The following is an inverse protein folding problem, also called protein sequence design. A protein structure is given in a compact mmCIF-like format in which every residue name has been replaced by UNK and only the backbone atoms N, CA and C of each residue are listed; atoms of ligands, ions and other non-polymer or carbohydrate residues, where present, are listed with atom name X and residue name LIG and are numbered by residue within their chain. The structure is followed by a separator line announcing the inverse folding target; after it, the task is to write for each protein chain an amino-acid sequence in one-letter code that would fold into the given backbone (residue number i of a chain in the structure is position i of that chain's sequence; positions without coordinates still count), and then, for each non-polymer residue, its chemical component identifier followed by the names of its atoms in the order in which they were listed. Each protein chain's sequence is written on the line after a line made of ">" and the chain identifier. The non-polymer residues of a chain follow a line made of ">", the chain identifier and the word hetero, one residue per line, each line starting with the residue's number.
data_IF_777613032453
#
_entry.id   IF_777613032453
#
_cell.length_a   1.000
_cell.length_b   1.000
_cell.length_c   1.000
_cell.angle_alpha   90.00
_cell.angle_beta   90.00
_cell.angle_gamma   90.00
#
_symmetry.space_group_name_H-M   'P 1'
#
loop_
_entity.id
_entity.type
_entity.pdbx_description
1 polymer ?
#
# COMPACT_ATOMS: atom_id res chain seq x y z
N UNK A 1 -7.01 11.04 -17.96
CA UNK A 1 -5.58 9.89 -17.53
C UNK A 1 -6.06 8.73 -16.69
N UNK A 2 -6.05 7.64 -17.46
CA UNK A 2 -6.13 6.99 -16.31
C UNK A 2 -5.14 6.35 -15.32
N UNK A 3 -5.70 6.89 -13.88
CA UNK A 3 -5.09 6.78 -12.63
C UNK A 3 -3.54 5.86 -12.56
N UNK A 4 -3.38 4.96 -13.60
CA UNK A 4 -2.39 4.00 -13.38
C UNK A 4 -1.38 4.15 -14.62
N UNK A 5 -1.67 5.10 -15.13
CA UNK A 5 -0.40 6.32 -15.86
C UNK A 5 0.31 7.29 -15.11
N UNK A 6 -0.27 7.63 -13.74
CA UNK A 6 0.26 8.56 -12.91
C UNK A 6 1.15 7.62 -12.30
N UNK A 7 0.78 6.21 -11.74
CA UNK A 7 1.50 5.72 -10.81
C UNK A 7 2.90 4.83 -11.61
N UNK A 8 2.76 4.59 -12.77
CA UNK A 8 3.68 4.08 -14.03
C UNK A 8 4.65 5.32 -14.37
N UNK A 9 4.15 5.79 -14.13
CA UNK A 9 4.80 7.37 -14.68
C UNK A 9 5.63 7.65 -13.64
N UNK A 10 5.39 7.80 -12.42
CA UNK A 10 6.09 7.89 -11.51
C UNK A 10 7.30 6.67 -10.98
N UNK A 11 6.88 5.63 -11.38
CA UNK A 11 7.60 4.28 -11.47
C UNK A 11 8.76 4.49 -12.16
N UNK A 12 8.49 4.83 -13.59
CA UNK A 12 9.59 4.81 -14.75
C UNK A 12 10.50 5.98 -14.55
N UNK A 13 10.01 7.65 -13.58
CA UNK A 13 10.54 8.47 -13.57
C UNK A 13 11.82 8.42 -12.51
N UNK A 14 11.10 7.29 -11.36
CA UNK A 14 12.30 7.11 -10.50
C UNK A 14 13.54 6.05 -10.89
N UNK A 15 13.37 5.23 -11.97
CA UNK A 15 13.97 4.62 -12.92
C UNK A 15 14.89 5.21 -13.65
N UNK A 16 14.45 6.22 -14.47
CA UNK A 16 15.11 7.16 -15.23
C UNK A 16 16.14 8.28 -14.45
N UNK A 17 15.64 8.31 -13.60
CA UNK A 17 16.86 9.23 -12.68
C UNK A 17 17.61 8.60 -12.04
N UNK A 18 17.34 7.22 -11.76
CA UNK A 18 18.83 6.29 -11.47
C UNK A 18 19.39 6.14 -12.65
N UNK A 19 19.27 5.83 -13.22
CA UNK A 19 19.73 5.42 -14.57
C UNK A 19 20.75 6.55 -14.94
N UNK A 20 20.13 7.85 -14.90
CA UNK A 20 20.95 9.76 -14.79
C UNK A 20 21.63 9.62 -14.23
N UNK A 21 22.11 9.04 -13.16
CA UNK A 21 22.60 9.31 -11.76
C UNK A 21 24.13 8.48 -12.01
N UNK A 22 23.99 6.97 -12.66
CA UNK A 22 25.03 6.13 -13.24
C UNK A 22 25.69 6.87 -14.46
N UNK A 23 25.01 7.17 -15.56
CA UNK A 23 25.30 8.12 -16.23
C UNK A 23 26.68 9.10 -16.27
N UNK A 24 25.84 10.28 -14.82
CA UNK A 24 26.53 11.45 -14.82
C UNK A 24 27.81 10.88 -13.63
N UNK A 25 27.99 10.43 -13.06
CA UNK A 25 28.64 9.20 -11.97
C UNK A 25 29.88 8.39 -13.15
N UNK A 26 29.67 8.54 -14.47
CA UNK A 26 30.45 7.64 -15.46
C UNK A 26 31.19 8.76 -16.06
N UNK A 27 30.16 9.99 -16.46
CA UNK A 27 31.21 11.48 -17.40
C UNK A 27 31.79 11.83 -16.60
N UNK A 28 32.16 12.17 -14.93
CA UNK A 28 33.12 12.81 -14.14
C UNK A 28 32.86 14.06 -14.01
N UNK A 29 31.72 14.23 -14.17
CA UNK A 29 31.30 15.75 -14.03
C UNK A 29 31.51 16.60 -12.81
N UNK A 30 32.39 17.38 -12.88
CA UNK A 30 33.24 18.16 -11.38
C UNK A 30 32.22 17.49 -10.21
N UNK A 31 33.21 17.37 -8.78
CA UNK A 31 32.81 16.99 -8.16
C UNK A 31 31.91 17.78 -7.12
N UNK A 32 31.72 19.22 -7.30
CA UNK A 32 30.58 20.38 -7.00
C UNK A 32 29.45 20.21 -7.35
N UNK A 33 29.19 19.67 -8.93
CA UNK A 33 27.83 19.69 -9.53
C UNK A 33 27.40 17.92 -9.08
N UNK A 34 28.52 17.50 -8.87
CA UNK A 34 28.33 16.18 -8.63
C UNK A 34 26.99 16.30 -7.09
N UNK A 35 27.57 16.74 -6.21
CA UNK A 35 26.56 16.88 -5.11
C UNK A 35 25.41 18.00 -5.20
N UNK A 36 25.83 18.77 -5.93
CA UNK A 36 24.49 19.56 -6.34
C UNK A 36 23.28 18.91 -7.47
N UNK A 37 23.58 17.60 -8.21
CA UNK A 37 23.01 16.70 -8.78
C UNK A 37 22.11 15.97 -7.70
N UNK A 38 23.17 15.29 -7.11
CA UNK A 38 22.86 14.38 -5.90
C UNK A 38 21.35 14.70 -5.30
N UNK A 39 21.88 16.30 -4.07
CA UNK A 39 21.01 16.65 -3.55
C UNK A 39 19.94 17.44 -3.93
N UNK A 40 19.78 17.87 -5.66
CA UNK A 40 18.20 17.68 -6.02
C UNK A 40 17.48 16.51 -6.36
N UNK A 41 18.57 16.23 -6.60
CA UNK A 41 17.78 14.40 -7.02
C UNK A 41 17.31 14.00 -6.10
N UNK A 42 17.58 13.82 -4.52
CA UNK A 42 17.56 13.29 -3.14
C UNK A 42 16.11 14.05 -2.88
N UNK A 43 16.41 15.40 -3.36
CA UNK A 43 14.84 16.32 -3.30
C UNK A 43 13.59 15.66 -4.12
N UNK A 44 13.72 15.46 -5.12
CA UNK A 44 12.88 15.19 -6.08
C UNK A 44 12.13 13.55 -5.92
N UNK A 45 13.30 12.66 -5.33
CA UNK A 45 13.13 11.55 -5.20
C UNK A 45 11.99 12.01 -3.76
N UNK A 46 12.03 12.73 -2.81
CA UNK A 46 11.43 12.93 -1.53
C UNK A 46 9.95 13.28 -2.24
N UNK A 47 9.71 14.47 -3.19
CA UNK A 47 8.78 14.63 -3.34
C UNK A 47 8.27 13.76 -4.00
N UNK A 48 8.64 13.42 -5.24
CA UNK A 48 8.17 11.82 -6.32
C UNK A 48 7.47 10.68 -4.86
N UNK A 49 8.36 10.70 -3.96
CA UNK A 49 8.01 9.57 -3.40
C UNK A 49 6.72 9.89 -1.94
N UNK A 50 6.83 11.23 -1.27
CA UNK A 50 5.71 11.56 -0.49
C UNK A 50 4.73 11.85 -1.23
N UNK A 51 4.82 12.13 -2.75
CA UNK A 51 3.73 12.57 -3.38
C UNK A 51 2.87 10.80 -3.86
N UNK A 52 4.10 9.96 -4.24
CA UNK A 52 3.24 8.44 -4.45
C UNK A 52 2.26 8.45 -2.75
N UNK A 53 3.52 8.47 -1.70
CA UNK A 53 2.80 8.27 -0.01
C UNK A 53 1.39 8.82 -0.04
N UNK A 54 1.30 10.19 -0.86
CA UNK A 54 0.17 11.10 -0.68
C UNK A 54 -0.92 10.39 -1.05
N UNK A 55 -0.38 10.01 -2.42
CA UNK A 55 -2.02 9.55 -3.30
C UNK A 55 -2.25 8.18 -2.89
N UNK A 56 -1.88 7.01 -2.18
CA UNK A 56 -1.65 5.92 -1.69
C UNK A 56 -2.57 6.30 -0.49
N UNK A 57 -2.40 7.46 0.50
CA UNK A 57 -2.85 7.79 1.81
C UNK A 57 -4.30 8.42 1.57
N UNK A 58 -4.65 9.26 0.38
CA UNK A 58 -5.72 9.34 -0.18
C UNK A 58 -6.83 7.83 -0.38
N UNK A 59 -5.82 7.12 -1.37
CA UNK A 59 -6.66 6.26 -1.69
C UNK A 59 -6.67 5.15 -0.65
N UNK A 60 -6.42 5.03 0.16
CA UNK A 60 -6.20 4.09 1.54
C UNK A 60 -6.64 4.37 2.56
N UNK A 61 -6.97 5.86 2.73
CA UNK A 61 -7.94 6.40 4.07
C UNK A 61 -9.26 6.17 3.29
N UNK A 62 -10.04 6.35 2.20
CA UNK A 62 -10.81 5.49 2.08
C UNK A 62 -10.78 3.77 2.41
N UNK A 63 -11.63 3.71 3.46
CA UNK A 63 -11.11 1.83 3.74
C UNK A 63 -11.82 1.18 2.74
N UNK A 64 -12.68 1.13 2.25
CA UNK A 64 -13.36 -0.04 0.45
C UNK A 64 -12.45 0.87 -0.59
N UNK A 65 -12.16 -0.10 -1.36
CA UNK A 65 -11.52 0.65 -2.70
C UNK A 65 -11.35 -0.92 -3.41
N UNK A 66 -12.46 -0.54 -4.64
CA UNK A 66 -12.54 -1.73 -5.81
C UNK A 66 -11.20 -0.89 -6.96
N UNK A 67 -10.19 -1.92 -6.77
CA UNK A 67 -9.53 -1.85 -7.56
C UNK A 67 -9.65 -2.40 -9.08
N UNK A 68 -9.31 -1.37 -10.23
CA UNK A 68 -9.87 -1.91 -11.46
C UNK A 68 -8.70 -3.14 -12.19
N UNK A 69 -7.40 -2.70 -12.15
CA UNK A 69 -6.49 -3.54 -12.13
C UNK A 69 -6.28 -5.19 -12.39
N UNK A 70 -6.51 -5.49 -10.65
CA UNK A 70 -6.57 -6.96 -10.13
C UNK A 70 -8.05 -7.25 -10.23
N UNK A 71 -8.95 -6.32 -10.61
CA UNK A 71 -10.30 -7.22 -10.69
C UNK A 71 -10.56 -7.52 -9.29
N UNK A 72 -10.04 -6.48 -7.92
CA UNK A 72 -10.25 -6.84 -6.27
C UNK A 72 -10.76 -5.58 -5.46
N UNK A 73 -11.49 -6.22 -4.91
CA UNK A 73 -11.64 -5.19 -3.89
C UNK A 73 -10.61 -4.90 -2.53
N UNK A 74 -10.21 -4.11 -2.45
CA UNK A 74 -8.85 -4.06 -1.64
C UNK A 74 -9.88 -3.24 -0.13
N UNK A 75 -9.00 -3.62 1.37
CA UNK A 75 -9.76 -3.06 2.19
C UNK A 75 -8.36 -2.93 2.98
N UNK A 76 -7.97 -2.01 3.43
CA UNK A 76 -6.88 -1.85 4.38
C UNK A 76 -7.36 -1.38 5.75
N UNK A 77 -6.58 -2.00 6.56
CA UNK A 77 -6.99 -2.07 8.00
C UNK A 77 -6.02 -1.69 8.90
N UNK A 78 -6.34 -0.47 8.90
CA UNK A 78 -5.94 0.67 9.72
C UNK A 78 -5.89 0.68 10.88
N UNK A 79 -5.01 1.09 11.97
CA UNK A 79 -5.90 1.37 13.64
C UNK A 79 -6.99 2.02 14.29
N UNK A 80 -7.72 2.68 13.61
CA UNK A 80 -8.79 3.81 13.46
C UNK A 80 -9.77 3.07 13.52
N UNK A 81 -10.02 1.67 13.20
CA UNK A 81 -11.94 1.11 13.65
C UNK A 81 -11.60 -0.21 14.70
N UNK A 82 -12.60 0.14 15.71
CA UNK A 82 -12.83 -0.64 16.72
C UNK A 82 -13.34 -2.26 16.29
N UNK A 83 -13.47 -3.35 16.50
CA UNK A 83 -13.23 -4.74 16.11
C UNK A 83 -14.61 -4.62 15.32
N UNK A 84 -15.66 -3.61 15.77
CA UNK A 84 -16.71 -3.36 15.16
C UNK A 84 -17.00 -2.80 14.11
N UNK A 85 -16.36 -1.41 13.77
CA UNK A 85 -15.77 -0.73 12.45
C UNK A 85 -15.40 -1.98 11.32
N UNK A 86 -14.55 -2.70 11.99
CA UNK A 86 -13.83 -3.30 11.15
C UNK A 86 -14.57 -4.29 10.00
N UNK A 87 -15.09 -5.14 10.70
CA UNK A 87 -16.22 -6.04 10.34
C UNK A 87 -17.73 -5.50 9.79
N UNK A 88 -17.70 -4.05 9.36
CA UNK A 88 -18.73 -3.43 8.85
C UNK A 88 -18.01 -3.04 7.87
N UNK A 89 -16.61 -3.00 7.43
CA UNK A 89 -16.07 -2.05 6.44
C UNK A 89 -15.73 -3.81 5.26
N UNK A 90 -15.52 -4.46 6.50
CA UNK A 90 -15.54 -6.12 5.71
C UNK A 90 -16.85 -6.35 4.85
N UNK A 91 -17.54 -6.28 5.56
CA UNK A 91 -18.88 -6.47 4.74
C UNK A 91 -19.64 -5.41 3.94
N UNK A 92 -19.11 -4.38 3.77
CA UNK A 92 -19.30 -3.18 3.09
C UNK A 92 -18.61 -3.27 1.72
N UNK A 93 -17.00 -3.97 1.79
CA UNK A 93 -16.33 -4.58 1.11
C UNK A 93 -17.32 -6.08 0.37
N UNK A 94 -17.55 -7.01 0.50
CA UNK A 94 -17.84 -8.04 0.41
C UNK A 94 -19.23 -7.89 -0.02
N UNK A 95 -20.06 -6.83 -0.03
CA UNK A 95 -21.48 -6.43 -1.21
C UNK A 95 -20.64 -6.03 -1.91
N UNK A 96 -19.52 -4.92 -2.20
CA UNK A 96 -18.91 -4.40 -3.75
C UNK A 96 -18.30 -5.58 -4.17
N UNK A 97 -17.98 -6.39 -3.96
CA UNK A 97 -17.18 -7.79 -4.58
C UNK A 97 -18.17 -8.27 -5.28
N UNK A 98 -19.28 -8.46 -4.31
CA UNK A 98 -20.33 -9.60 -5.08
C UNK A 98 -20.59 -8.57 -6.38
N UNK A 99 -21.20 -6.85 -6.07
CA UNK A 99 -21.34 -6.60 -7.11
C UNK A 99 -20.60 -6.49 -8.33
N UNK A 100 -19.11 -6.37 -8.15
CA UNK A 100 -18.13 -6.69 -9.22
C UNK A 100 -17.62 -8.07 -9.57
N UNK A 101 -18.44 -9.19 -9.19
CA UNK A 101 -17.69 -10.64 -9.09
C UNK A 101 -16.44 -10.81 -9.02
N UNK A 102 -16.49 -10.12 -7.57
CA UNK A 102 -14.61 -10.52 -7.46
C UNK A 102 -14.73 -10.93 -5.91
N UNK A 103 -13.32 -11.50 -5.47
CA UNK A 103 -13.27 -11.57 -4.47
C UNK A 103 -12.60 -10.00 -3.81
N UNK A 104 -12.43 -10.03 -1.91
CA UNK A 104 -11.49 -9.42 -1.04
C UNK A 104 -10.66 -9.18 -1.09
N UNK A 105 -9.39 -8.33 -0.90
CA UNK A 105 -8.21 -8.84 -0.16
C UNK A 105 -8.09 -7.29 1.08
N UNK A 106 -7.50 -8.32 2.11
CA UNK A 106 -7.11 -6.98 3.12
C UNK A 106 -6.19 -7.46 3.88
N UNK A 107 -5.16 -6.59 4.56
CA UNK A 107 -3.81 -6.33 4.64
C UNK A 107 -4.32 -6.18 6.27
N UNK A 108 -3.46 -7.24 7.64
CA UNK A 108 -3.78 -6.79 9.19
C UNK A 108 -2.44 -7.36 9.84
N UNK A 109 -2.24 -6.42 10.50
CA UNK A 109 -1.45 -7.36 12.09
C UNK A 109 -2.42 -6.96 13.30
N UNK A 110 -3.43 -6.49 13.19
CA UNK A 110 -4.37 -6.69 14.43
C UNK A 110 -4.89 -7.58 14.71
N UNK A 111 -5.22 -8.51 14.31
CA UNK A 111 -5.66 -10.20 14.54
C UNK A 111 -4.13 -11.19 14.29
N UNK A 112 -4.48 -12.19 14.92
CA UNK A 112 -3.93 -13.49 15.10
C UNK A 112 -4.56 -14.16 13.67
N UNK A 113 -4.05 -15.09 12.71
CA UNK A 113 -4.65 -16.10 12.08
C UNK A 113 -5.65 -16.64 12.15
N UNK A 114 -5.84 -17.86 14.06
CA UNK A 114 -6.97 -17.98 14.59
C UNK A 114 -7.84 -17.57 14.58
N UNK A 115 -7.95 -16.18 14.96
CA UNK A 115 -9.30 -15.05 15.08
C UNK A 115 -10.32 -14.84 13.87
N UNK A 116 -8.53 -14.59 12.53
CA UNK A 116 -9.56 -14.61 11.29
C UNK A 116 -10.15 -15.32 11.21
N UNK A 117 -9.79 -17.05 11.02
CA UNK A 117 -9.87 -17.94 10.52
C UNK A 117 -11.71 -18.63 11.49
N UNK A 118 -11.63 -18.24 12.69
CA UNK A 118 -12.37 -18.61 13.47
C UNK A 118 -13.74 -17.62 13.36
N UNK A 119 -13.39 -16.79 12.33
CA UNK A 119 -14.50 -15.25 11.89
C UNK A 119 -15.61 -15.88 10.69
N UNK A 120 -14.03 -15.70 9.94
CA UNK A 120 -14.63 -16.15 8.54
C UNK A 120 -14.67 -17.72 7.55
N UNK A 121 -14.25 -18.36 8.62
CA UNK A 121 -14.06 -20.11 8.28
C UNK A 121 -13.41 -20.12 6.98
N UNK A 122 -13.95 -21.64 6.20
CA UNK A 122 -13.38 -21.72 5.17
C UNK A 122 -13.71 -20.63 3.68
N UNK A 123 -13.86 -18.87 3.71
CA UNK A 123 -13.92 -18.36 2.83
C UNK A 123 -12.56 -17.41 2.80
N UNK A 124 -12.15 -17.73 3.93
CA UNK A 124 -10.60 -16.59 3.52
C UNK A 124 -9.72 -17.52 3.59
N UNK A 125 -8.87 -17.23 2.61
CA UNK A 125 -7.43 -17.79 2.29
C UNK A 125 -6.53 -16.69 3.04
N UNK A 126 -5.33 -17.11 3.66
CA UNK A 126 -4.32 -16.27 4.81
C UNK A 126 -3.13 -16.77 3.93
N UNK A 127 -1.99 -15.94 3.32
CA UNK A 127 -1.15 -15.60 2.89
C UNK A 127 -0.30 -15.01 3.27
N UNK A 128 1.35 -15.33 2.94
CA UNK A 128 2.20 -13.86 4.05
C UNK A 128 2.54 -13.44 2.82
N UNK A 129 2.93 -12.22 3.40
CA UNK A 129 2.87 -10.86 2.41
C UNK A 129 4.45 -10.98 2.32
N UNK A 130 4.47 -9.76 0.94
CA UNK A 130 5.69 -9.94 0.22
C UNK A 130 6.61 -8.55 1.22
N UNK A 131 7.75 -8.63 1.01
CA UNK A 131 8.50 -7.17 1.45
C UNK A 131 8.25 -6.14 0.95
N UNK A 132 7.88 -6.03 -0.14
CA UNK A 132 7.11 -4.98 -0.76
C UNK A 132 5.30 -4.44 -0.20
N UNK A 133 5.01 -5.10 0.03
CA UNK A 133 4.00 -5.49 0.72
C UNK A 133 3.87 -4.60 2.24
N UNK A 134 4.41 -5.37 2.72
CA UNK A 134 5.00 -4.93 4.40
C UNK A 134 5.54 -3.76 4.25
N UNK A 135 6.55 -3.39 3.07
CA UNK A 135 6.68 -2.23 2.82
C UNK A 135 5.32 -0.72 2.90
N UNK A 136 4.77 -0.93 2.09
CA UNK A 136 3.26 -0.23 1.64
C UNK A 136 2.59 -0.04 2.77
N UNK A 137 2.46 -1.15 3.68
CA UNK A 137 1.61 -0.79 4.74
C UNK A 137 2.12 -0.44 5.55
N UNK A 138 3.02 -0.83 6.32
CA UNK A 138 3.55 0.15 7.65
C UNK A 138 4.02 1.53 6.97
N UNK A 139 4.08 1.86 5.75
CA UNK A 139 4.47 3.31 5.68
C UNK A 139 2.94 4.11 5.54
N UNK A 140 1.59 3.60 4.99
CA UNK A 140 1.05 4.01 4.85
C UNK A 140 0.24 3.93 6.23
N UNK A 141 0.15 2.93 7.09
CA UNK A 141 0.12 2.86 8.66
C UNK A 141 0.57 3.82 9.37
N UNK A 142 1.23 3.86 9.39
CA UNK A 142 2.49 5.28 9.79
C UNK A 142 1.89 6.51 9.42
N UNK A 143 1.74 7.09 8.31
CA UNK A 143 1.03 7.96 7.50
C UNK A 143 -0.44 8.41 8.25
N UNK A 144 -1.45 7.31 8.65
CA UNK A 144 -2.36 7.16 8.79
C UNK A 144 -2.82 7.55 10.20
N UNK A 145 -1.66 6.45 11.50
CA UNK A 145 -1.57 6.63 12.41
C UNK A 145 -0.82 7.76 13.53
N UNK A 146 -0.13 8.66 12.50
CA UNK A 146 0.78 9.46 13.25
C UNK A 146 1.70 8.64 14.11
N UNK A 147 2.36 7.55 13.99
CA UNK A 147 3.18 6.53 14.31
C UNK A 147 2.25 6.73 15.69
N UNK A 148 1.33 6.69 16.15
CA UNK A 148 0.54 6.15 17.59
C UNK A 148 0.13 4.71 17.44
N UNK A 149 0.81 4.10 17.84
CA UNK A 149 0.61 2.85 17.76
C UNK A 149 0.53 2.01 18.98
N UNK A 150 -0.60 2.02 19.95
CA UNK A 150 -1.36 1.07 20.73
C UNK A 150 -1.51 -0.34 20.70
N UNK A 151 -0.66 -1.09 21.28
CA UNK A 151 -1.20 -2.47 21.08
C UNK A 151 -0.34 -3.64 20.82
N UNK A 152 -0.86 -4.89 20.55
CA UNK A 152 -0.04 -5.89 20.74
C UNK A 152 -0.20 -6.10 18.72
N UNK A 153 0.78 -6.83 18.20
CA UNK A 153 0.91 -6.63 17.04
C UNK A 153 0.91 -7.99 16.57
N UNK A 154 0.60 -8.57 15.69
CA UNK A 154 0.60 -9.80 15.08
C UNK A 154 1.77 -9.89 13.51
N UNK A 155 2.15 -10.49 13.06
CA UNK A 155 2.67 -11.19 11.63
C UNK A 155 1.81 -10.15 10.74
N UNK A 156 1.88 -9.51 9.51
CA UNK A 156 1.59 -8.94 8.26
C UNK A 156 0.70 -9.88 7.89
N UNK A 157 -0.19 -10.44 7.79
CA UNK A 157 -1.32 -10.98 6.80
C UNK A 157 -1.97 -10.33 6.02
N UNK A 158 -1.62 -11.41 4.66
CA UNK A 158 -2.87 -10.86 3.35
C UNK A 158 -3.78 -11.75 3.44
N UNK A 159 -5.18 -11.40 3.55
CA UNK A 159 -6.40 -12.01 3.81
C UNK A 159 -7.38 -11.83 2.63
N UNK A 160 -7.59 -12.88 2.01
CA UNK A 160 -8.43 -13.35 1.00
C UNK A 160 -9.57 -13.50 0.67
N UNK A 161 -10.68 -13.05 0.89
CA UNK A 161 -12.21 -13.70 0.73
C UNK A 161 -12.75 -13.58 -0.23
N UNK A 162 -13.41 -14.76 -0.83
CA UNK A 162 -13.80 -15.16 -1.77
C UNK A 162 -15.33 -15.16 -2.02
N UNK A 163 -15.97 -14.24 -2.96
CA UNK A 163 -17.18 -13.44 -2.64
C UNK A 163 -17.75 -14.10 -3.97
N UNK A 164 -17.89 -15.78 -3.31
CA UNK A 164 -19.36 -16.50 -4.59
C UNK A 164 -20.82 -15.81 -4.36
#
# INVERSE_FOLDING_TARGET
>A
MKKMQLAEMLFWSVIIFFAFMIVAIKTNVLPLQLIIIVKYSYLGFLVAFGGVLFFLYQKYSKNVFFNPISNIVELHIGRRGTSMKLFRWIRESENLAKEKNTSVIFYTSHFSEDRILKKFGDRVVISQTTLIQQIVYWSTYYLITFGQVKGKRYPLLKCEIVCN
#
